data_IF_030745773987
#
_entry.id   IF_030745773987
#
_cell.length_a   1.000
_cell.length_b   1.000
_cell.length_c   1.000
_cell.angle_alpha   90.00
_cell.angle_beta   90.00
_cell.angle_gamma   90.00
#
_symmetry.space_group_name_H-M   'P 1'
#
loop_
_entity.id
_entity.type
_entity.pdbx_description
1 polymer ?
#
# COMPACT_ATOMS: atom_id res chain seq x y z
N UNK A 1 8.74 -33.55 -70.48
CA UNK A 1 7.50 -32.14 -71.11
C UNK A 1 6.68 -31.90 -69.71
N UNK A 2 7.19 -30.66 -69.24
CA UNK A 2 6.78 -29.56 -68.44
C UNK A 2 5.36 -29.91 -67.93
N UNK A 3 4.45 -29.58 -66.93
CA UNK A 3 4.80 -28.45 -65.99
C UNK A 3 4.29 -28.73 -64.47
N UNK A 4 4.57 -28.34 -62.75
CA UNK A 4 4.62 -27.05 -62.70
C UNK A 4 4.57 -27.63 -60.98
N UNK A 5 5.15 -26.72 -60.39
CA UNK A 5 4.99 -27.29 -58.71
C UNK A 5 4.03 -26.02 -58.22
N UNK A 6 3.04 -26.53 -57.43
CA UNK A 6 1.91 -25.75 -56.84
C UNK A 6 1.97 -25.45 -55.21
N UNK A 7 2.92 -24.65 -54.87
CA UNK A 7 2.53 -24.56 -53.42
C UNK A 7 1.34 -23.73 -53.02
N UNK A 8 0.92 -24.53 -51.99
CA UNK A 8 -0.33 -24.26 -51.02
C UNK A 8 0.14 -24.14 -49.80
N UNK A 9 0.37 -22.71 -49.44
CA UNK A 9 0.68 -21.94 -47.95
C UNK A 9 0.12 -22.49 -47.08
N UNK A 10 0.50 -23.15 -45.86
CA UNK A 10 0.04 -23.52 -44.75
C UNK A 10 -0.50 -22.08 -44.22
N UNK A 11 -2.18 -21.80 -43.71
CA UNK A 11 -2.42 -21.19 -43.26
C UNK A 11 -3.01 -21.68 -41.86
N UNK A 12 -1.81 -21.32 -40.96
CA UNK A 12 -2.47 -21.90 -39.75
C UNK A 12 -3.55 -21.19 -39.04
N UNK A 13 -4.33 -21.32 -39.02
CA UNK A 13 -5.55 -20.33 -37.65
C UNK A 13 -5.59 -20.73 -36.68
N UNK A 14 -4.71 -19.72 -36.01
CA UNK A 14 -4.38 -19.44 -34.52
C UNK A 14 -6.01 -18.87 -34.30
N UNK A 15 -6.92 -20.20 -33.59
CA UNK A 15 -7.94 -19.60 -32.58
C UNK A 15 -7.37 -18.87 -31.49
N UNK A 16 -7.80 -17.68 -31.52
CA UNK A 16 -7.21 -16.72 -29.98
C UNK A 16 -8.79 -17.19 -29.23
N UNK A 17 -8.42 -18.21 -28.37
CA UNK A 17 -9.46 -18.27 -27.20
C UNK A 17 -9.63 -16.75 -25.94
N UNK A 18 -10.45 -16.16 -26.48
CA UNK A 18 -11.14 -15.23 -25.98
C UNK A 18 -11.31 -15.73 -24.11
N UNK A 19 -10.38 -15.40 -23.37
CA UNK A 19 -10.04 -15.33 -21.95
C UNK A 19 -10.61 -13.81 -22.03
N UNK A 20 -12.22 -13.39 -22.03
CA UNK A 20 -12.38 -12.41 -21.13
C UNK A 20 -13.58 -12.69 -19.69
N UNK A 21 -12.77 -12.03 -18.99
CA UNK A 21 -12.99 -13.01 -17.49
C UNK A 21 -12.11 -11.97 -16.39
N UNK A 22 -11.48 -10.94 -16.77
CA UNK A 22 -11.00 -10.16 -15.97
C UNK A 22 -11.94 -9.59 -14.73
N UNK A 23 -11.33 -10.77 -13.61
CA UNK A 23 -12.52 -10.09 -12.32
C UNK A 23 -11.07 -8.74 -12.37
N UNK A 24 -12.26 -7.57 -11.96
CA UNK A 24 -11.73 -6.43 -11.49
C UNK A 24 -11.27 -6.53 -10.33
N UNK A 25 -9.84 -7.11 -9.82
CA UNK A 25 -9.64 -7.23 -8.85
C UNK A 25 -9.49 -5.28 -8.66
N UNK A 26 -10.27 -4.55 -7.85
CA UNK A 26 -9.66 -3.41 -7.32
C UNK A 26 -8.27 -3.13 -7.19
N UNK A 27 -7.09 -2.88 -7.29
CA UNK A 27 -5.98 -2.88 -7.58
C UNK A 27 -5.91 -1.91 -6.41
N UNK A 28 -5.62 -2.12 -5.27
CA UNK A 28 -5.25 -1.58 -4.11
C UNK A 28 -4.06 -0.41 -4.43
N UNK A 29 -4.60 0.75 -4.37
CA UNK A 29 -3.63 2.44 -4.80
C UNK A 29 -2.37 1.77 -4.11
N UNK A 30 -1.21 1.63 -5.60
CA UNK A 30 -0.09 1.44 -4.97
C UNK A 30 0.64 2.46 -4.75
N UNK A 31 1.31 3.00 -3.54
CA UNK A 31 1.56 3.95 -3.52
C UNK A 31 2.83 4.25 -1.93
N UNK A 32 3.34 5.51 -1.56
CA UNK A 32 3.34 6.03 0.09
C UNK A 32 2.35 6.83 0.51
N UNK A 33 2.20 6.46 2.28
CA UNK A 33 1.39 7.11 2.86
C UNK A 33 1.97 7.74 3.38
N UNK A 34 2.04 9.30 3.89
CA UNK A 34 2.65 9.85 4.39
C UNK A 34 1.84 10.49 5.81
N UNK A 35 2.65 10.21 6.44
CA UNK A 35 1.75 10.51 8.03
C UNK A 35 2.54 11.26 9.09
N UNK A 36 2.25 12.90 9.09
CA UNK A 36 2.32 13.81 10.32
C UNK A 36 1.52 13.55 11.56
N UNK A 37 2.90 12.85 12.48
CA UNK A 37 2.43 12.93 13.67
C UNK A 37 2.57 13.96 14.79
N UNK A 38 1.92 14.45 15.85
CA UNK A 38 2.66 15.31 16.63
C UNK A 38 2.50 15.34 17.83
N UNK A 39 2.51 16.12 18.98
CA UNK A 39 2.53 16.23 20.47
C UNK A 39 1.60 16.96 20.65
N UNK A 40 1.27 18.05 19.92
CA UNK A 40 0.33 19.13 20.20
C UNK A 40 -1.29 18.65 19.78
N UNK A 41 -2.28 18.97 20.18
CA UNK A 41 -3.54 19.09 20.51
C UNK A 41 -4.07 19.28 18.78
N UNK A 42 -4.94 18.51 18.54
CA UNK A 42 -5.64 18.83 17.23
C UNK A 42 -4.77 19.33 15.59
N UNK A 43 -3.69 19.15 15.78
CA UNK A 43 -2.92 18.73 14.67
C UNK A 43 -2.12 20.53 14.60
N UNK A 44 -2.02 21.31 15.57
CA UNK A 44 -1.17 22.83 15.85
C UNK A 44 -0.32 22.79 14.93
N UNK A 45 0.58 21.91 15.45
CA UNK A 45 1.61 21.96 14.74
C UNK A 45 2.55 20.75 13.96
N UNK A 46 3.09 20.70 13.09
CA UNK A 46 3.86 19.69 12.23
C UNK A 46 5.05 19.21 13.04
N UNK A 47 4.29 17.60 13.20
CA UNK A 47 5.23 16.81 14.22
C UNK A 47 6.76 16.04 13.16
N UNK A 48 6.68 15.43 13.27
CA UNK A 48 7.54 14.05 12.99
C UNK A 48 6.52 13.28 11.64
N UNK A 49 7.11 13.06 10.51
CA UNK A 49 6.62 13.25 9.38
C UNK A 49 7.54 11.26 9.31
N UNK A 50 6.40 10.35 8.71
CA UNK A 50 6.67 9.33 8.29
C UNK A 50 5.51 8.85 7.03
N UNK A 51 6.61 7.93 6.29
CA UNK A 51 6.04 7.28 5.37
C UNK A 51 5.99 5.40 5.27
N UNK A 52 4.87 5.17 4.64
CA UNK A 52 4.79 3.97 5.24
C UNK A 52 3.95 3.28 3.48
N UNK A 53 4.79 2.08 3.20
CA UNK A 53 4.02 1.58 1.95
C UNK A 53 2.46 1.02 2.00
N UNK A 54 1.75 1.56 0.96
CA UNK A 54 0.37 1.53 0.57
C UNK A 54 0.16 -0.03 0.20
N UNK A 55 -0.35 -1.10 -0.17
CA UNK A 55 -0.72 -2.43 -0.59
C UNK A 55 0.36 -3.48 -0.03
N UNK A 56 1.34 -2.98 0.87
CA UNK A 56 2.39 -3.59 1.13
C UNK A 56 2.10 -3.87 2.66
N UNK A 57 3.03 -5.25 2.92
CA UNK A 57 2.78 -5.64 4.71
C UNK A 57 4.04 -4.67 5.11
N UNK A 58 4.76 -4.03 6.28
CA UNK A 58 5.63 -4.00 6.92
C UNK A 58 5.86 -3.88 8.44
N UNK A 59 7.08 -4.13 8.80
CA UNK A 59 7.63 -3.98 10.14
C UNK A 59 7.88 -2.97 10.24
N UNK A 60 7.18 -1.65 11.12
CA UNK A 60 7.57 -0.77 11.77
C UNK A 60 9.04 -1.06 13.17
N UNK A 61 9.30 -2.10 13.08
CA UNK A 61 11.30 -1.82 13.83
C UNK A 61 11.96 -2.21 12.54
N UNK A 62 11.73 -2.33 11.29
CA UNK A 62 12.77 -2.51 9.91
C UNK A 62 12.39 -1.31 9.52
N UNK A 63 11.52 -0.50 9.52
CA UNK A 63 11.15 0.86 8.73
C UNK A 63 11.09 1.96 9.69
N UNK A 64 11.55 2.24 11.24
CA UNK A 64 11.69 2.81 11.95
C UNK A 64 12.37 2.69 13.02
N UNK A 65 13.23 2.23 13.57
CA UNK A 65 13.74 1.43 14.28
C UNK A 65 14.43 2.42 15.54
N UNK A 66 13.84 2.17 16.37
CA UNK A 66 14.03 2.95 17.76
C UNK A 66 12.90 3.64 17.93
N UNK A 67 11.70 3.94 16.93
CA UNK A 67 11.32 5.04 16.96
C UNK A 67 9.86 4.54 18.65
N UNK A 68 9.94 5.16 19.49
CA UNK A 68 8.98 4.74 20.53
C UNK A 68 7.31 5.16 20.04
N UNK A 69 7.38 5.62 18.67
CA UNK A 69 5.67 5.81 18.47
C UNK A 69 5.22 4.55 18.06
N UNK A 70 6.39 3.46 17.40
CA UNK A 70 5.54 2.49 16.84
C UNK A 70 6.18 1.05 17.61
N UNK A 71 4.69 -0.05 17.96
CA UNK A 71 5.16 -1.07 18.39
C UNK A 71 6.02 -2.04 17.62
N UNK A 72 6.07 -3.25 17.95
CA UNK A 72 6.64 -4.54 16.67
C UNK A 72 5.54 -5.33 15.85
N UNK A 73 4.26 -5.26 15.63
CA UNK A 73 3.26 -5.82 14.87
C UNK A 73 3.58 -5.02 13.53
N UNK A 74 3.76 -5.86 12.81
CA UNK A 74 3.25 -6.20 10.99
C UNK A 74 2.43 -5.14 11.46
N UNK A 75 2.24 -4.45 10.00
CA UNK A 75 0.87 -3.60 9.52
C UNK A 75 0.64 -3.67 7.89
N UNK A 76 -0.26 -3.50 7.61
CA UNK A 76 -0.66 -3.49 6.19
C UNK A 76 -1.86 -2.32 5.95
N UNK A 77 -1.32 -0.78 5.42
CA UNK A 77 -1.93 -0.13 4.81
C UNK A 77 -2.99 0.22 3.82
N UNK A 78 -4.01 0.13 3.69
CA UNK A 78 -4.50 0.12 2.31
C UNK A 78 -5.56 1.72 2.08
N UNK A 79 -5.49 1.84 1.17
CA UNK A 79 -6.41 3.45 1.24
C UNK A 79 -7.71 3.40 -0.12
N UNK A 80 -8.27 4.15 0.29
CA UNK A 80 -9.64 4.30 -0.54
C UNK A 80 -9.40 5.84 -1.09
N UNK A 81 -10.33 6.54 -1.84
CA UNK A 81 -10.41 7.86 -2.54
C UNK A 81 -10.82 8.96 -1.46
N UNK A 82 -11.05 8.29 -0.47
CA UNK A 82 -11.22 9.04 1.05
C UNK A 82 -10.59 8.86 2.58
N UNK A 83 -10.46 7.62 2.66
CA UNK A 83 -10.14 6.89 4.17
C UNK A 83 -9.08 5.88 3.98
N UNK A 84 -7.94 5.81 4.52
CA UNK A 84 -7.00 5.05 5.24
C UNK A 84 -7.79 3.85 5.99
N UNK A 85 -7.44 2.74 5.68
CA UNK A 85 -7.34 1.50 6.30
C UNK A 85 -6.13 0.64 6.74
N UNK A 86 -5.91 1.00 7.80
CA UNK A 86 -4.52 0.12 8.49
C UNK A 86 -4.96 -1.18 9.11
N UNK A 87 -4.67 -2.43 9.07
CA UNK A 87 -4.53 -3.69 9.87
C UNK A 87 -3.39 -3.66 10.64
N UNK A 88 -3.29 -4.51 11.42
CA UNK A 88 -2.66 -4.80 12.45
C UNK A 88 -2.43 -6.29 12.83
N UNK A 89 -0.91 -7.05 13.08
CA UNK A 89 -0.81 -8.12 12.95
C UNK A 89 -0.11 -8.90 13.91
N UNK A 90 0.00 -9.53 14.55
CA UNK A 90 0.99 -10.08 15.64
C UNK A 90 2.17 -10.66 14.82
N UNK A 91 2.48 -10.94 13.75
CA UNK A 91 3.79 -10.97 13.14
C UNK A 91 4.83 -10.09 13.53
N UNK A 92 6.23 -9.81 13.36
CA UNK A 92 6.95 -8.52 13.44
C UNK A 92 7.74 -8.62 12.41
N UNK A 93 7.86 -9.36 10.89
CA UNK A 93 8.82 -9.67 10.01
C UNK A 93 8.57 -9.18 8.84
N UNK A 94 7.13 -8.39 9.13
CA UNK A 94 6.91 -7.62 7.55
C UNK A 94 6.16 -8.52 6.63
N UNK A 95 5.16 -9.45 7.40
CA UNK A 95 4.56 -11.04 6.90
C UNK A 95 3.10 -10.66 6.96
N UNK A 96 2.81 -10.08 7.95
CA UNK A 96 1.12 -9.71 8.06
C UNK A 96 0.39 -10.91 8.69
N UNK A 97 1.02 -11.88 8.87
CA UNK A 97 0.31 -12.85 9.79
C UNK A 97 -0.10 -13.03 11.27
N UNK A 98 -1.32 -13.86 11.16
CA UNK A 98 -2.04 -13.63 12.60
C UNK A 98 -2.57 -12.14 12.50
N UNK A 99 -3.68 -11.86 11.86
CA UNK A 99 -4.28 -10.81 11.62
C UNK A 99 -5.08 -10.19 13.14
N UNK A 100 -4.71 -9.21 13.66
CA UNK A 100 -5.26 -8.46 15.32
C UNK A 100 -6.47 -7.89 15.52
N UNK A 101 -6.04 -6.30 14.94
CA UNK A 101 -7.28 -5.71 14.41
C UNK A 101 -6.84 -4.44 13.73
N UNK A 102 -7.94 -3.60 13.47
CA UNK A 102 -7.81 -2.27 11.92
C UNK A 102 -8.76 -0.98 12.63
N UNK A 103 -8.03 0.25 11.68
CA UNK A 103 -9.15 1.07 11.98
C UNK A 103 -9.42 1.38 10.56
N UNK A 104 -10.31 2.35 10.52
CA UNK A 104 -10.49 3.55 8.99
C UNK A 104 -10.58 4.64 9.88
N UNK A 105 -10.41 5.16 8.86
CA UNK A 105 -10.04 7.05 9.33
C UNK A 105 -10.07 7.59 7.89
N UNK A 106 -10.40 8.82 7.94
CA UNK A 106 -10.69 9.85 6.63
C UNK A 106 -8.91 10.38 6.78
N UNK A 107 -8.74 10.43 5.16
CA UNK A 107 -7.45 11.14 4.36
C UNK A 107 -7.85 12.50 4.87
N UNK A 108 -7.01 13.62 5.18
CA UNK A 108 -6.48 14.51 4.76
C UNK A 108 -7.53 15.45 6.42
N UNK A 109 -7.52 14.88 7.44
CA UNK A 109 -8.25 15.34 8.63
C UNK A 109 -7.38 15.15 9.95
N UNK A 110 -6.76 15.88 10.47
CA UNK A 110 -6.73 15.49 12.16
C UNK A 110 -7.20 14.79 12.82
N UNK A 111 -6.18 13.54 13.52
CA UNK A 111 -7.22 12.54 13.72
C UNK A 111 -6.23 12.13 15.10
N UNK A 112 -6.97 11.48 16.54
CA UNK A 112 -6.52 11.52 17.26
C UNK A 112 -7.67 11.62 18.59
N UNK A 113 -6.90 10.66 19.88
CA UNK A 113 -5.36 10.64 19.89
C UNK A 113 -5.06 9.02 19.91
N UNK A 114 -4.27 9.07 19.59
CA UNK A 114 -3.25 7.58 19.15
C UNK A 114 -2.18 7.54 20.19
N UNK A 115 -2.36 6.90 21.02
CA UNK A 115 -1.48 6.66 21.99
C UNK A 115 0.14 7.40 22.08
N UNK A 116 1.23 7.01 22.31
CA UNK A 116 2.00 8.09 22.81
C UNK A 116 3.37 7.38 21.84
N UNK A 117 4.17 8.61 21.36
CA UNK A 117 4.40 9.82 22.15
C UNK A 117 3.65 10.81 20.84
N UNK A 118 3.48 11.27 20.39
CA UNK A 118 2.53 11.61 19.09
C UNK A 118 1.39 11.39 19.26
N UNK A 119 0.31 11.95 19.67
CA UNK A 119 -1.03 11.18 19.90
C UNK A 119 -2.15 12.22 18.66
N UNK A 120 -1.64 12.95 17.70
CA UNK A 120 -2.19 13.47 16.90
C UNK A 120 -1.58 13.58 15.51
N UNK A 121 -2.79 13.26 14.40
CA UNK A 121 -1.95 13.62 12.90
C UNK A 121 -2.59 13.42 12.09
N UNK A 122 -2.17 13.85 11.05
CA UNK A 122 -3.21 13.38 9.43
C UNK A 122 -1.94 12.72 8.50
N UNK A 123 -2.73 12.32 7.84
CA UNK A 123 -2.84 10.88 7.06
C UNK A 123 -2.98 11.67 5.18
N UNK A 124 -2.32 11.11 4.36
CA UNK A 124 -2.33 11.92 3.23
C UNK A 124 -1.44 10.49 2.48
N UNK A 125 -1.89 10.44 0.87
CA UNK A 125 -1.45 9.86 0.26
C UNK A 125 -0.21 10.71 -0.58
N UNK A 126 0.72 10.38 -0.69
CA UNK A 126 2.01 10.87 -1.13
C UNK A 126 1.88 11.31 -3.09
N UNK A 127 2.35 12.17 -3.91
CA UNK A 127 1.69 12.14 -4.98
C UNK A 127 2.54 11.10 -5.50
N UNK A 128 2.09 10.57 -6.81
CA UNK A 128 2.84 9.54 -7.11
C UNK A 128 4.00 9.50 -8.12
N UNK A 129 5.26 9.41 -7.61
CA UNK A 129 6.55 10.03 -7.66
C UNK A 129 7.23 9.96 -6.53
N UNK A 130 6.62 9.60 -5.45
CA UNK A 130 7.36 9.80 -4.32
C UNK A 130 8.26 8.09 -3.77
N UNK A 131 9.00 7.63 -4.02
CA UNK A 131 9.72 6.06 -3.87
C UNK A 131 10.44 6.31 -3.04
N UNK A 132 9.81 5.12 -2.30
CA UNK A 132 10.45 4.90 -0.60
C UNK A 132 11.73 4.47 -0.83
N UNK A 133 13.06 5.42 -0.61
CA UNK A 133 14.20 4.69 -0.40
C UNK A 133 14.34 3.80 0.67
N UNK A 134 14.31 2.89 0.12
CA UNK A 134 15.26 1.59 0.88
C UNK A 134 16.30 2.07 0.99
N UNK A 135 16.87 1.94 2.42
CA UNK A 135 18.34 2.36 2.81
C UNK A 135 18.63 1.03 3.78
#
# INVERSE_FOLDING_TARGET
MARGALKFVLLARCVAASVTGSVSETAGASGVLQMNLTTSRHCEDVGKVYETPIGLCFSPLTLFPGDPQWGATDILDTVNATHLHRSFFASEVGTCQNYTDHFTVPLRACLGPFGSPRPWGTFDVAPSGATLALV
#
